data_IF_808947724430
#
_entry.id   IF_808947724430
#
_cell.length_a   1.000
_cell.length_b   1.000
_cell.length_c   1.000
_cell.angle_alpha   90.00
_cell.angle_beta   90.00
_cell.angle_gamma   90.00
#
_symmetry.space_group_name_H-M   'P 1'
#
loop_
_entity.id
_entity.type
_entity.pdbx_description
1 polymer ?
#
# COMPACT_ATOMS: atom_id res chain seq x y z
N UNK A 1 7.01 19.76 -7.59
CA UNK A 1 7.12 19.12 -5.80
C UNK A 1 6.88 17.32 -6.08
N UNK A 2 7.46 16.71 -5.67
CA UNK A 2 7.82 15.06 -5.63
C UNK A 2 6.18 15.03 -5.70
N UNK A 3 5.55 14.36 -6.49
CA UNK A 3 4.05 13.95 -6.17
C UNK A 3 3.45 13.11 -4.91
N UNK A 4 2.14 13.47 -5.03
CA UNK A 4 1.48 12.40 -3.75
C UNK A 4 0.99 10.98 -4.39
N UNK A 5 2.13 9.77 -4.45
CA UNK A 5 2.13 9.27 -5.34
C UNK A 5 1.89 7.46 -4.54
N UNK A 6 1.87 7.82 -3.53
CA UNK A 6 1.87 6.51 -2.40
C UNK A 6 -0.11 6.26 -2.08
N UNK A 7 -0.64 6.42 -3.01
CA UNK A 7 -1.80 5.89 -3.25
C UNK A 7 -2.06 4.74 -4.22
N UNK A 8 -3.33 3.85 -4.31
CA UNK A 8 -3.63 3.30 -5.15
C UNK A 8 -3.74 3.90 -6.62
N UNK A 9 -3.81 3.26 -7.53
CA UNK A 9 -4.50 3.97 -9.15
C UNK A 9 -5.84 3.99 -9.12
N UNK A 10 -6.67 4.79 -9.43
CA UNK A 10 -7.99 4.40 -9.90
C UNK A 10 -8.57 3.02 -10.35
N UNK A 11 -7.96 2.52 -10.82
CA UNK A 11 -7.65 1.22 -11.59
C UNK A 11 -6.73 0.22 -11.70
N UNK A 12 -6.77 -1.07 -11.56
CA UNK A 12 -5.72 -1.86 -12.22
C UNK A 12 -4.54 -1.98 -11.12
N UNK A 13 -3.21 -3.35 -10.75
CA UNK A 13 -2.72 -3.56 -9.68
C UNK A 13 -1.89 -1.70 -9.18
N UNK A 14 -1.53 -2.07 -7.75
CA UNK A 14 -0.96 -0.83 -7.45
C UNK A 14 0.37 -1.34 -7.18
N UNK A 15 1.56 -0.85 -7.86
CA UNK A 15 2.78 -1.65 -7.48
C UNK A 15 3.85 -0.55 -7.04
N UNK A 16 4.06 -0.44 -5.84
CA UNK A 16 4.65 0.11 -4.78
C UNK A 16 6.31 0.22 -5.51
N UNK A 17 6.87 0.06 -5.80
CA UNK A 17 8.73 0.05 -6.26
C UNK A 17 9.48 1.05 -5.32
N UNK A 18 8.89 1.92 -5.03
CA UNK A 18 9.55 2.85 -4.38
C UNK A 18 9.12 3.08 -2.91
N UNK A 19 9.97 3.11 -1.32
CA UNK A 19 9.35 3.43 -0.08
C UNK A 19 8.61 4.53 -0.33
N UNK A 20 7.45 4.37 0.42
CA UNK A 20 6.51 5.62 0.27
C UNK A 20 5.62 5.71 1.64
N UNK A 21 4.98 6.46 1.90
CA UNK A 21 3.94 6.80 3.42
C UNK A 21 2.71 7.06 2.70
N UNK A 22 1.45 6.00 2.82
CA UNK A 22 0.16 6.81 2.65
C UNK A 22 -0.54 7.99 3.42
N UNK A 23 -0.69 9.07 2.98
CA UNK A 23 -1.50 9.80 3.45
C UNK A 23 -2.71 9.98 4.79
N UNK A 24 -3.88 9.37 3.64
CA UNK A 24 -5.12 9.21 4.17
C UNK A 24 -5.14 7.74 3.89
N UNK A 25 -6.95 7.20 4.27
CA UNK A 25 -7.18 5.95 4.06
C UNK A 25 -7.61 6.46 2.76
N UNK A 26 -7.42 4.74 1.64
CA UNK A 26 -7.65 4.24 0.34
C UNK A 26 -8.26 3.02 -0.18
N UNK A 27 -8.84 2.70 -0.48
CA UNK A 27 -9.14 0.63 -1.37
C UNK A 27 -8.28 1.21 -2.82
N UNK A 28 -7.75 -0.36 -2.49
CA UNK A 28 -6.68 -0.54 -3.94
C UNK A 28 -7.71 -1.09 -4.75
N UNK A 29 -8.33 -0.97 -5.77
CA UNK A 29 -9.03 -1.80 -6.79
C UNK A 29 -8.70 -2.70 -7.29
N UNK A 30 -7.37 -3.66 -7.09
CA UNK A 30 -6.85 -5.02 -7.52
C UNK A 30 -5.85 -5.17 -6.11
N UNK A 31 -5.01 -5.99 -6.99
CA UNK A 31 -3.61 -6.60 -5.91
C UNK A 31 -2.61 -5.22 -5.44
N UNK A 32 -2.00 -5.70 -4.72
CA UNK A 32 -1.21 -4.45 -4.14
C UNK A 32 0.34 -5.27 -4.15
N UNK A 33 1.69 -4.71 -4.60
CA UNK A 33 2.58 -5.66 -5.07
C UNK A 33 3.46 -4.40 -4.50
N UNK A 34 4.23 -4.81 -3.10
CA UNK A 34 5.65 -3.88 -2.87
C UNK A 34 6.80 -4.72 -2.89
N UNK A 35 7.62 -3.88 -3.73
CA UNK A 35 8.65 -4.53 -4.38
C UNK A 35 9.75 -3.66 -4.76
N UNK A 36 10.73 -4.34 -5.07
CA UNK A 36 12.39 -3.43 -5.25
C UNK A 36 12.97 -3.02 -3.96
N UNK A 37 12.57 -3.67 -2.89
CA UNK A 37 13.50 -3.07 -1.39
C UNK A 37 12.74 -2.32 -1.08
N UNK A 38 11.51 -2.10 -1.41
CA UNK A 38 10.96 -0.52 -1.14
C UNK A 38 9.68 -1.05 0.14
N UNK A 39 9.58 0.10 0.94
CA UNK A 39 8.62 0.11 2.42
C UNK A 39 7.46 0.96 2.04
N UNK A 40 6.30 -0.01 2.20
CA UNK A 40 4.74 0.81 2.18
C UNK A 40 4.44 1.12 3.73
N UNK A 41 4.33 2.59 4.34
CA UNK A 41 4.61 2.71 5.34
C UNK A 41 2.70 3.26 5.48
N UNK A 42 1.61 2.57 6.57
CA UNK A 42 0.23 2.46 6.98
C UNK A 42 0.16 3.70 8.24
N UNK A 43 0.66 5.23 8.23
CA UNK A 43 0.60 5.98 9.22
C UNK A 43 -0.47 5.67 10.08
N UNK A 44 -0.61 6.23 11.54
CA UNK A 44 -1.89 5.75 12.42
C UNK A 44 -3.05 6.25 11.82
N UNK A 45 -4.43 5.75 12.34
CA UNK A 45 -5.45 5.90 11.80
C UNK A 45 -5.57 5.39 10.21
N UNK A 46 -4.54 5.36 9.40
CA UNK A 46 -5.06 5.21 8.07
C UNK A 46 -5.23 3.38 7.72
N UNK A 47 -6.28 3.45 6.79
CA UNK A 47 -6.45 2.41 6.60
C UNK A 47 -6.21 1.86 4.86
N UNK A 48 -5.59 0.69 4.80
CA UNK A 48 -5.70 0.27 2.97
C UNK A 48 -6.73 -0.44 2.97
N UNK A 49 -7.51 -0.83 2.02
CA UNK A 49 -8.89 -1.37 2.28
C UNK A 49 -9.05 -1.82 0.65
N UNK A 50 -8.66 -3.57 0.85
CA UNK A 50 -8.45 -4.51 -0.20
C UNK A 50 -9.41 -5.38 -0.25
N UNK A 51 -10.15 -6.02 -1.04
CA UNK A 51 -11.14 -7.20 -0.98
C UNK A 51 -10.21 -8.28 -1.64
N UNK A 52 -9.35 -8.75 0.18
CA UNK A 52 -8.57 -10.20 0.06
C UNK A 52 -9.58 -11.27 -0.33
N UNK A 53 -10.32 -11.26 -0.15
CA UNK A 53 -11.47 -12.65 -1.33
C UNK A 53 -10.93 -12.39 -2.38
N UNK A 54 -10.76 -11.47 -3.22
CA UNK A 54 -10.32 -11.60 -4.81
C UNK A 54 -8.93 -11.26 -5.13
N UNK A 55 -8.23 -10.68 -3.76
CA UNK A 55 -6.93 -9.88 -4.65
C UNK A 55 -5.97 -10.29 -3.54
N UNK A 56 -5.02 -9.95 -3.72
CA UNK A 56 -3.68 -9.79 -2.56
C UNK A 56 -3.29 -9.07 -2.33
N UNK A 57 -2.39 -8.81 -1.42
CA UNK A 57 -1.34 -7.97 -0.68
C UNK A 57 0.38 -8.75 -0.78
N UNK A 58 0.98 -8.66 -2.21
CA UNK A 58 2.22 -9.42 -1.76
C UNK A 58 3.29 -8.33 -1.76
N UNK A 59 4.20 -9.19 -0.66
CA UNK A 59 5.45 -8.48 -0.66
C UNK A 59 6.65 -9.23 -0.98
N UNK A 60 7.50 -8.79 -2.12
CA UNK A 60 8.80 -9.08 -2.21
C UNK A 60 9.67 -9.03 -1.09
N UNK A 61 10.71 -10.27 -1.32
CA UNK A 61 12.02 -10.17 -0.90
C UNK A 61 12.68 -8.95 -0.58
N UNK A 62 13.07 -9.01 0.61
CA UNK A 62 13.23 -7.74 0.72
C UNK A 62 12.69 -6.32 1.02
N UNK A 63 11.38 -6.26 0.65
CA UNK A 63 10.72 -5.53 0.58
C UNK A 63 9.56 -5.09 1.89
N UNK A 64 9.05 -4.18 2.22
CA UNK A 64 8.02 -4.47 3.65
C UNK A 64 6.87 -3.50 3.66
N UNK A 65 5.72 -4.12 4.85
CA UNK A 65 4.29 -3.09 4.99
C UNK A 65 4.82 -2.75 6.34
N UNK A 66 5.20 -0.88 6.59
CA UNK A 66 5.39 -0.84 8.09
C UNK A 66 4.04 -0.38 8.45
N UNK A 67 3.20 -1.03 9.09
CA UNK A 67 1.61 -0.19 9.87
C UNK A 67 2.04 -0.33 11.11
N UNK A 68 1.72 1.50 11.19
CA UNK A 68 1.31 1.97 12.67
C UNK A 68 0.51 2.00 13.28
N UNK A 69 0.56 2.21 14.71
CA UNK A 69 -0.30 2.06 15.91
C UNK A 69 -2.05 2.39 15.15
N UNK A 70 -2.88 1.89 14.93
CA UNK A 70 -4.51 2.54 14.60
C UNK A 70 -4.52 2.00 13.05
N UNK A 71 -3.35 1.83 12.34
CA UNK A 71 -3.60 1.61 11.24
C UNK A 71 -3.90 -0.03 10.91
N UNK A 72 -4.88 0.02 9.72
CA UNK A 72 -5.28 -1.22 9.47
C UNK A 72 -5.13 -1.80 7.72
N UNK A 73 -5.11 -3.05 7.41
CA UNK A 73 -5.26 -3.47 6.07
C UNK A 73 -6.73 -4.33 6.45
N UNK A 74 -7.72 -4.11 5.98
CA UNK A 74 -9.01 -4.94 5.59
C UNK A 74 -9.26 -5.17 4.52
#
# INVERSE_FOLDING_TARGET
>A
EPEDTCKPPVSGNWIVSQSCTMKTSATAPENVRVQSLSILTLPDGVTLDIDLKNYSLTVEKGSGVLIKKGATIK
#
